data_IF_822817523182
#
_entry.id   IF_822817523182
#
_cell.length_a   1.000
_cell.length_b   1.000
_cell.length_c   1.000
_cell.angle_alpha   90.00
_cell.angle_beta   90.00
_cell.angle_gamma   90.00
#
_symmetry.space_group_name_H-M   'P 1'
#
loop_
_entity.id
_entity.type
_entity.pdbx_description
1 polymer ?
#
# COMPACT_ATOMS: atom_id res chain seq x y z
N UNK A 1 -12.63 6.52 -37.83
CA UNK A 1 -13.11 6.22 -36.54
C UNK A 1 -12.30 4.78 -35.95
N UNK A 2 -11.41 4.46 -35.34
CA UNK A 2 -10.89 3.57 -34.89
C UNK A 2 -11.87 2.90 -33.80
N UNK A 3 -12.05 1.55 -33.55
CA UNK A 3 -12.81 1.47 -32.18
C UNK A 3 -11.76 1.52 -30.88
N UNK A 4 -12.93 1.81 -30.03
CA UNK A 4 -12.07 1.68 -28.53
C UNK A 4 -11.68 0.58 -27.86
N UNK A 5 -9.98 0.48 -27.43
CA UNK A 5 -9.55 -1.24 -27.13
C UNK A 5 -9.91 -1.47 -25.72
N UNK A 6 -10.72 -2.90 -26.57
CA UNK A 6 -11.35 -3.68 -25.43
C UNK A 6 -10.26 -4.68 -24.75
N UNK A 7 -9.46 -3.80 -23.75
CA UNK A 7 -8.82 -4.57 -22.82
C UNK A 7 -9.72 -4.25 -21.15
N UNK A 8 -10.57 -4.23 -21.36
CA UNK A 8 -11.71 -3.99 -19.97
C UNK A 8 -11.54 -5.81 -19.09
N UNK A 9 -11.05 -6.90 -19.42
CA UNK A 9 -11.70 -7.77 -19.09
C UNK A 9 -10.81 -8.59 -18.47
N UNK A 10 -9.75 -8.80 -17.99
CA UNK A 10 -8.25 -9.39 -17.40
C UNK A 10 -7.92 -8.97 -16.10
N UNK A 11 -8.03 -8.22 -15.68
CA UNK A 11 -7.18 -7.60 -14.16
C UNK A 11 -8.24 -7.66 -12.73
N UNK A 12 -8.03 -8.25 -11.59
CA UNK A 12 -8.55 -7.71 -10.54
C UNK A 12 -9.00 -6.27 -10.20
N UNK A 13 -10.49 -5.85 -10.20
CA UNK A 13 -10.21 -4.78 -9.46
C UNK A 13 -10.34 -5.04 -8.09
N UNK A 14 -9.84 -4.40 -7.18
CA UNK A 14 -10.13 -4.07 -5.97
C UNK A 14 -11.04 -3.29 -6.00
N UNK A 15 -12.28 -3.45 -5.16
CA UNK A 15 -13.51 -2.38 -4.97
C UNK A 15 -13.28 -1.90 -4.38
N UNK A 16 -13.50 -0.57 -4.39
CA UNK A 16 -13.63 0.61 -3.52
C UNK A 16 -13.81 0.21 -2.21
N UNK A 17 -15.15 -0.81 -1.77
CA UNK A 17 -15.57 -1.00 -0.59
C UNK A 17 -14.40 -1.93 0.33
N UNK A 18 -14.15 -3.04 -1.01
CA UNK A 18 -12.96 -4.14 -0.18
C UNK A 18 -11.73 -3.46 -0.10
N UNK A 19 -11.61 -2.11 -0.43
CA UNK A 19 -10.14 -1.45 -0.09
C UNK A 19 -10.32 -0.76 1.42
N UNK A 20 -11.67 -0.32 1.28
CA UNK A 20 -12.09 0.80 2.55
C UNK A 20 -12.61 -0.55 4.03
N UNK A 21 -12.71 -1.51 3.81
CA UNK A 21 -12.63 -2.75 4.85
C UNK A 21 -11.49 -3.19 5.37
N UNK A 22 -10.63 -3.34 4.12
CA UNK A 22 -8.49 -3.46 4.15
C UNK A 22 -8.47 -2.28 5.27
N UNK A 23 -8.64 -1.11 4.84
CA UNK A 23 -8.24 0.09 5.43
C UNK A 23 -8.48 -0.22 6.51
N UNK A 24 -9.70 -0.02 6.90
CA UNK A 24 -10.19 0.17 8.16
C UNK A 24 -9.77 -1.26 9.28
N UNK A 25 -10.04 -2.40 8.95
CA UNK A 25 -9.50 -3.65 9.73
C UNK A 25 -8.03 -3.27 9.90
N UNK A 26 -7.12 -3.19 9.26
CA UNK A 26 -5.33 -2.76 9.46
C UNK A 26 -5.62 -1.69 10.05
N UNK A 27 -6.15 -0.44 10.05
CA UNK A 27 -6.04 0.40 11.05
C UNK A 27 -6.93 -0.16 12.79
N UNK A 28 -7.58 -0.78 12.47
CA UNK A 28 -7.95 -1.22 13.51
C UNK A 28 -7.54 -2.39 14.49
N UNK A 29 -6.31 -3.35 13.73
CA UNK A 29 -5.56 -4.15 14.07
C UNK A 29 -4.03 -3.95 14.74
N UNK A 30 -3.67 -2.84 13.40
CA UNK A 30 -2.22 -2.68 13.26
C UNK A 30 -2.02 -1.93 15.05
N UNK A 31 -0.71 -2.57 15.34
CA UNK A 31 0.15 -1.90 16.30
C UNK A 31 -0.53 -2.15 17.33
N UNK A 32 -1.46 -3.13 17.57
CA UNK A 32 -2.30 -3.05 18.78
C UNK A 32 -1.91 -4.55 19.91
N UNK A 33 -2.10 -3.92 21.02
CA UNK A 33 -1.63 -4.46 22.41
C UNK A 33 -2.81 -5.51 22.15
N UNK A 34 -2.12 -6.67 22.45
CA UNK A 34 -3.44 -8.10 22.25
C UNK A 34 -2.42 -8.86 23.28
N UNK A 35 -3.03 -9.07 24.54
CA UNK A 35 -2.25 -9.07 25.74
C UNK A 35 -0.76 -8.94 26.00
N UNK A 36 -0.29 -10.00 25.79
CA UNK A 36 1.38 -9.31 26.08
C UNK A 36 2.32 -9.49 24.17
N UNK A 37 1.20 -9.55 23.33
CA UNK A 37 1.52 -9.52 21.73
C UNK A 37 1.10 -8.74 21.21
N UNK A 38 2.28 -7.73 20.43
CA UNK A 38 2.00 -6.77 19.99
C UNK A 38 1.77 -7.17 18.27
N UNK A 39 0.69 -6.87 17.60
CA UNK A 39 0.08 -6.95 16.37
C UNK A 39 0.86 -6.01 15.02
N UNK A 40 1.02 -6.79 13.95
CA UNK A 40 1.19 -5.74 12.44
C UNK A 40 0.53 -6.55 12.01
N UNK A 41 -0.81 -5.33 10.99
CA UNK A 41 -1.57 -6.04 10.43
C UNK A 41 -1.34 -5.34 9.02
N UNK A 42 -1.31 -5.70 7.44
CA UNK A 42 -1.24 -5.48 6.09
C UNK A 42 -1.69 -6.14 5.41
N UNK A 43 -1.77 -5.56 4.19
CA UNK A 43 -2.64 -5.86 2.75
C UNK A 43 -1.90 -7.64 2.88
N UNK A 44 -2.63 -9.04 2.62
CA UNK A 44 -2.15 -10.29 1.79
C UNK A 44 -1.43 -10.28 0.98
N UNK A 45 -0.17 -10.63 0.32
CA UNK A 45 -0.11 -10.96 -1.05
C UNK A 45 -0.71 -12.27 -1.62
N UNK A 46 -0.62 -12.40 -3.18
CA UNK A 46 -0.75 -13.41 -3.65
C UNK A 46 0.26 -14.97 -2.98
N UNK A 47 1.33 -14.22 -2.25
CA UNK A 47 2.05 -15.69 -1.86
C UNK A 47 1.28 -15.92 -0.39
N UNK A 48 0.92 -15.06 0.51
CA UNK A 48 0.44 -15.15 1.34
C UNK A 48 -0.94 -16.37 1.29
N UNK A 49 -1.93 -15.43 0.65
CA UNK A 49 -2.96 -16.22 0.11
C UNK A 49 -2.92 -17.96 -0.45
N UNK A 50 -1.20 -18.16 -1.27
CA UNK A 50 -1.30 -19.53 -1.86
C UNK A 50 -0.24 -20.46 -0.57
N UNK A 51 -0.16 -19.95 0.37
CA UNK A 51 0.52 -20.38 1.75
C UNK A 51 -0.36 -20.75 2.91
N UNK A 52 -1.93 -20.53 2.24
CA UNK A 52 -2.98 -21.21 3.59
C UNK A 52 -3.39 -22.58 3.39
N UNK A 53 -3.09 -23.19 4.31
CA UNK A 53 -3.26 -24.37 3.93
C UNK A 53 -5.42 -25.24 4.44
N UNK A 54 -5.71 -24.24 5.13
CA UNK A 54 -7.17 -24.30 5.42
C UNK A 54 -7.51 -22.84 5.88
N UNK A 55 -8.52 -22.61 5.82
CA UNK A 55 -9.92 -21.39 6.58
C UNK A 55 -10.62 -21.71 7.41
N UNK A 56 -10.70 -21.24 8.70
CA UNK A 56 -11.87 -21.05 9.31
C UNK A 56 -12.60 -20.54 9.14
N UNK A 57 -13.75 -21.05 9.09
CA UNK A 57 -15.42 -20.05 8.54
C UNK A 57 -15.65 -20.06 10.07
N UNK A 58 -15.79 -18.56 10.02
CA UNK A 58 -16.85 -17.97 11.18
C UNK A 58 -18.30 -17.15 10.49
N UNK A 59 -19.25 -17.37 10.59
CA UNK A 59 -20.48 -17.29 10.66
C UNK A 59 -21.00 -15.70 11.53
N UNK A 60 -20.94 -14.50 10.93
CA UNK A 60 -21.82 -14.03 11.66
C UNK A 60 -23.32 -13.28 10.94
N UNK A 61 -23.35 -12.06 11.64
CA UNK A 61 -24.91 -11.28 11.23
C UNK A 61 -24.06 -10.23 10.16
N UNK A 62 -22.94 -10.12 10.04
CA UNK A 62 -22.05 -9.15 9.38
C UNK A 62 -21.70 -9.65 8.17
N UNK A 63 -21.96 -11.05 8.29
CA UNK A 63 -21.06 -11.47 6.71
C UNK A 63 -20.12 -12.43 7.46
N UNK A 64 -19.65 -13.42 6.44
CA UNK A 64 -18.73 -14.64 6.58
C UNK A 64 -17.23 -13.78 7.13
N UNK A 65 -16.56 -14.61 7.83
CA UNK A 65 -14.98 -13.95 8.79
C UNK A 65 -14.44 -15.48 8.09
N UNK A 66 -12.91 -15.08 7.47
CA UNK A 66 -12.45 -16.90 7.28
C UNK A 66 -10.79 -16.33 8.32
N UNK A 67 -10.44 -17.14 8.95
CA UNK A 67 -8.79 -17.10 9.51
C UNK A 67 -7.99 -18.09 9.00
N UNK A 68 -7.52 -17.95 8.42
CA UNK A 68 -6.07 -18.98 7.87
C UNK A 68 -4.78 -18.92 8.69
N UNK A 69 -4.44 -19.57 9.84
CA UNK A 69 -3.56 -19.67 10.46
C UNK A 69 -2.00 -20.28 9.58
N UNK A 70 -1.08 -19.18 9.44
CA UNK A 70 0.16 -20.04 9.27
C UNK A 70 1.31 -20.29 9.74
N UNK A 71 0.99 -19.30 11.09
CA UNK A 71 2.09 -19.82 12.25
C UNK A 71 1.28 -19.60 13.32
N UNK A 72 1.97 -20.20 14.63
CA UNK A 72 1.21 -20.71 15.55
C UNK A 72 2.30 -21.05 16.75
N UNK A 73 2.38 -20.29 17.54
CA UNK A 73 3.75 -20.02 18.40
C UNK A 73 5.24 -20.35 17.48
N UNK A 74 5.43 -19.66 16.87
CA UNK A 74 6.51 -19.84 16.23
C UNK A 74 6.50 -20.85 15.01
N UNK A 75 5.66 -21.50 15.05
CA UNK A 75 5.72 -22.98 14.30
C UNK A 75 4.64 -22.80 13.07
N UNK A 76 5.01 -23.57 11.87
CA UNK A 76 3.52 -23.92 10.83
C UNK A 76 2.59 -24.24 11.50
N UNK A 77 1.18 -23.54 11.24
CA UNK A 77 0.29 -24.29 11.41
C UNK A 77 -0.63 -25.25 10.59
N UNK A 78 -0.71 -26.31 11.27
CA UNK A 78 -1.12 -27.77 10.76
C UNK A 78 -2.23 -27.96 10.89
N UNK A 79 -3.52 -27.70 9.73
CA UNK A 79 -5.36 -27.72 9.82
C UNK A 79 -5.48 -28.70 8.98
N UNK A 80 -4.66 -29.16 7.93
CA UNK A 80 -4.61 -30.15 7.09
C UNK A 80 -4.46 -31.83 7.85
N UNK A 81 -4.93 -32.59 7.07
CA UNK A 81 -4.68 -34.03 7.30
C UNK A 81 -3.88 -34.23 6.30
N UNK A 82 -2.74 -35.85 6.53
CA UNK A 82 -1.95 -36.15 5.52
C UNK A 82 -2.53 -35.88 3.78
N UNK A 83 -3.75 -36.22 3.57
CA UNK A 83 -4.26 -35.70 2.18
C UNK A 83 -4.25 -34.25 1.60
N UNK A 84 -3.83 -33.52 2.47
CA UNK A 84 -4.08 -31.96 2.64
C UNK A 84 -5.71 -31.43 2.93
N UNK A 85 -6.64 -32.20 3.24
CA UNK A 85 -8.49 -31.96 3.57
C UNK A 85 -8.13 -31.15 5.11
N UNK A 86 -8.91 -30.78 5.07
CA UNK A 86 -8.72 -29.95 6.98
C UNK A 86 -9.11 -30.90 7.87
N UNK A 87 -8.37 -30.16 8.80
CA UNK A 87 -8.62 -31.71 9.87
C UNK A 87 -9.35 -30.84 11.21
N UNK A 88 -10.53 -30.78 11.25
CA UNK A 88 -11.35 -29.95 12.85
C UNK A 88 -10.30 -29.88 13.84
N UNK A 89 -10.00 -31.62 14.28
CA UNK A 89 -9.19 -31.86 15.55
C UNK A 89 -7.86 -30.51 15.79
N UNK A 90 -7.24 -30.08 15.04
CA UNK A 90 -5.92 -29.53 14.23
C UNK A 90 -6.17 -28.25 14.45
N UNK A 91 -7.83 -27.96 13.44
CA UNK A 91 -7.95 -26.55 13.34
C UNK A 91 -8.65 -26.26 14.84
N UNK A 92 -8.93 -26.69 15.71
CA UNK A 92 -9.61 -26.48 16.93
C UNK A 92 -8.49 -26.03 18.12
N UNK A 93 -7.70 -27.37 18.09
CA UNK A 93 -5.93 -26.70 19.16
C UNK A 93 -5.75 -25.78 18.47
N UNK A 94 -5.49 -25.40 17.05
CA UNK A 94 -4.74 -24.22 17.05
C UNK A 94 -5.54 -22.88 16.87
N UNK A 95 -6.97 -23.02 16.72
CA UNK A 95 -7.91 -21.87 17.62
C UNK A 95 -7.79 -21.33 18.96
N UNK A 96 -7.55 -22.26 19.76
CA UNK A 96 -7.38 -22.31 21.38
C UNK A 96 -5.91 -21.72 21.41
N UNK A 97 -5.03 -21.73 20.55
CA UNK A 97 -3.79 -21.10 20.56
C UNK A 97 -3.48 -19.58 20.25
N UNK A 98 -4.57 -19.27 19.52
CA UNK A 98 -5.06 -18.08 19.06
C UNK A 98 -5.95 -17.08 19.04
N UNK A 99 -6.59 -17.65 20.15
CA UNK A 99 -7.93 -16.88 20.77
C UNK A 99 -7.96 -15.49 21.06
N UNK A 100 -6.75 -15.35 21.77
CA UNK A 100 -6.49 -13.93 22.67
C UNK A 100 -6.62 -12.89 20.64
N UNK A 101 -6.33 -13.19 19.55
CA UNK A 101 -5.87 -12.54 18.46
C UNK A 101 -7.86 -13.16 17.89
N UNK A 102 -8.02 -13.61 18.16
CA UNK A 102 -9.53 -13.83 17.45
C UNK A 102 -10.56 -12.70 18.65
N UNK A 103 -10.42 -12.92 20.01
CA UNK A 103 -10.83 -11.90 20.93
C UNK A 103 -10.76 -10.74 20.59
N UNK A 104 -9.64 -10.51 20.07
CA UNK A 104 -8.98 -8.70 19.47
C UNK A 104 -10.19 -8.51 18.15
N UNK A 105 -10.55 -9.38 17.44
CA UNK A 105 -11.35 -9.10 16.40
C UNK A 105 -12.68 -9.03 16.82
N UNK A 106 -13.50 -9.72 17.67
CA UNK A 106 -14.52 -10.03 17.82
C UNK A 106 -14.62 -8.48 18.16
N UNK A 107 -14.04 -7.85 19.26
CA UNK A 107 -14.26 -6.66 19.66
C UNK A 107 -14.20 -5.50 18.83
N UNK A 108 -13.29 -5.70 17.48
CA UNK A 108 -12.96 -4.77 17.04
C UNK A 108 -14.42 -4.90 15.44
N UNK A 109 -14.91 -5.94 15.43
CA UNK A 109 -16.07 -6.06 14.76
C UNK A 109 -17.18 -6.13 15.18
N UNK A 110 -17.48 -6.22 16.80
CA UNK A 110 -18.63 -5.90 17.27
C UNK A 110 -19.19 -7.12 17.04
N UNK A 111 -18.33 -8.35 17.18
CA UNK A 111 -19.70 -9.43 16.87
C UNK A 111 -18.50 -10.67 17.16
N UNK A 112 -19.49 -11.57 17.92
CA UNK A 112 -19.12 -13.31 18.41
C UNK A 112 -18.56 -13.71 17.19
N UNK A 113 -17.20 -14.58 17.18
CA UNK A 113 -16.65 -15.33 15.82
C UNK A 113 -16.98 -16.81 16.38
N UNK A 114 -18.07 -17.05 16.30
CA UNK A 114 -18.35 -19.13 17.03
C UNK A 114 -17.91 -19.55 15.36
N UNK A 115 -17.01 -20.74 15.35
CA UNK A 115 -16.36 -21.59 14.33
C UNK A 115 -17.77 -22.35 13.86
N UNK A 116 -18.26 -22.30 12.46
CA UNK A 116 -18.92 -22.70 11.62
C UNK A 116 -18.65 -23.49 10.77
N UNK A 117 -17.26 -23.93 10.47
CA UNK A 117 -17.07 -24.83 10.00
C UNK A 117 -15.19 -24.52 9.16
N UNK A 118 -14.74 -25.74 8.36
CA UNK A 118 -13.29 -25.64 7.86
C UNK A 118 -13.49 -25.43 5.87
N UNK A 119 -13.10 -24.59 5.83
CA UNK A 119 -12.93 -24.62 3.95
C UNK A 119 -11.32 -24.93 3.48
N UNK A 120 -11.24 -25.41 2.26
CA UNK A 120 -9.78 -25.88 1.74
C UNK A 120 -9.59 -24.68 1.08
N UNK A 121 -10.53 -23.61 0.43
CA UNK A 121 -10.30 -22.76 -0.65
C UNK A 121 -11.48 -21.69 0.06
N UNK A 122 -11.19 -20.52 -0.46
CA UNK A 122 -12.11 -19.50 -0.16
C UNK A 122 -12.92 -19.13 -1.72
N UNK A 123 -13.98 -19.31 -2.46
CA UNK A 123 -15.15 -19.13 -3.07
C UNK A 123 -15.00 -17.56 -3.58
N UNK A 124 -14.81 -16.36 -2.94
CA UNK A 124 -14.95 -15.22 -3.07
C UNK A 124 -13.85 -14.45 -3.22
N UNK A 125 -13.74 -13.27 -3.88
CA UNK A 125 -12.33 -12.30 -3.58
C UNK A 125 -12.59 -11.32 -2.20
N UNK A 126 -11.91 -11.69 -1.22
CA UNK A 126 -12.48 -11.19 0.26
C UNK A 126 -10.95 -10.42 0.03
N UNK A 127 -11.79 -8.91 1.21
CA UNK A 127 -10.39 -8.26 1.70
C UNK A 127 -9.71 -8.85 2.26
N UNK A 128 -8.59 -9.07 2.02
CA UNK A 128 -7.37 -10.05 2.36
C UNK A 128 -6.47 -9.06 3.22
N UNK A 129 -6.39 -9.66 4.79
CA UNK A 129 -5.18 -9.44 5.26
C UNK A 129 -4.23 -9.91 6.28
N UNK A 130 -2.88 -10.08 6.50
CA UNK A 130 -2.46 -10.45 7.26
C UNK A 130 -1.73 -9.51 8.28
N UNK A 131 -2.27 -10.42 9.29
CA UNK A 131 -1.81 -10.15 10.96
C UNK A 131 -0.09 -10.94 11.25
N UNK A 132 0.59 -9.96 11.57
CA UNK A 132 2.04 -10.67 11.94
C UNK A 132 1.35 -10.41 13.65
N UNK A 133 1.57 -11.02 14.73
CA UNK A 133 1.65 -11.15 15.93
C UNK A 133 2.68 -11.32 16.56
N UNK A 134 3.66 -10.11 17.66
CA UNK A 134 4.90 -10.62 18.16
C UNK A 134 5.14 -10.40 19.55
N UNK A 135 5.72 -10.91 20.04
CA UNK A 135 6.14 -11.14 21.74
C UNK A 135 6.48 -9.28 22.06
N UNK A 136 6.78 -9.26 23.42
CA UNK A 136 7.08 -7.85 23.57
C UNK A 136 8.67 -7.53 23.35
N UNK A 137 9.62 -9.17 23.03
CA UNK A 137 10.62 -9.10 22.49
C UNK A 137 10.89 -8.82 21.09
N UNK A 138 9.80 -8.56 20.31
CA UNK A 138 9.96 -8.57 18.86
C UNK A 138 10.02 -9.67 17.57
N UNK A 139 9.72 -11.30 18.54
CA UNK A 139 9.50 -12.46 18.34
C UNK A 139 8.26 -12.48 17.37
N UNK A 140 8.33 -12.93 16.41
CA UNK A 140 7.35 -13.37 15.78
C UNK A 140 6.80 -14.65 16.52
N UNK A 141 5.38 -14.53 16.71
CA UNK A 141 4.49 -15.57 17.53
C UNK A 141 3.73 -16.28 16.40
N UNK A 142 2.74 -15.31 15.77
CA UNK A 142 1.55 -16.04 15.04
C UNK A 142 1.42 -15.27 14.17
N UNK A 143 1.20 -15.97 12.58
CA UNK A 143 1.26 -15.19 11.43
C UNK A 143 -0.25 -15.71 11.04
N UNK A 144 -1.37 -14.92 10.53
CA UNK A 144 -2.81 -15.18 10.52
C UNK A 144 -2.40 -14.59 9.05
N UNK A 145 -3.37 -15.25 8.52
CA UNK A 145 -4.66 -14.60 6.93
C UNK A 145 -5.88 -14.30 7.44
N UNK A 146 -6.52 -13.11 7.42
CA UNK A 146 -7.80 -12.81 7.71
C UNK A 146 -8.78 -12.30 6.45
N UNK A 147 -9.67 -13.21 6.10
CA UNK A 147 -10.60 -12.76 5.06
C UNK A 147 -12.03 -12.80 5.46
N UNK A 148 -12.09 -11.20 4.95
CA UNK A 148 -13.64 -10.32 5.21
C UNK A 148 -14.35 -10.31 4.05
N UNK A 149 -15.54 -9.91 4.07
CA UNK A 149 -16.32 -9.44 2.77
C UNK A 149 -15.85 -8.09 3.07
N UNK A 150 -16.01 -6.96 1.89
CA UNK A 150 -16.18 -5.79 1.26
C UNK A 150 -17.10 -4.86 2.41
N UNK A 151 -18.36 -5.32 2.49
CA UNK A 151 -19.18 -4.32 3.72
C UNK A 151 -18.97 -5.05 4.97
N UNK A 152 -18.03 -5.38 5.30
CA UNK A 152 -18.27 -5.30 7.27
C UNK A 152 -17.96 -4.15 7.74
N UNK A 153 -18.55 -3.94 8.37
CA UNK A 153 -18.83 -2.74 9.81
C UNK A 153 -17.65 -3.22 10.86
N UNK A 154 -16.58 -2.41 10.19
CA UNK A 154 -15.47 -2.33 11.53
C UNK A 154 -16.11 -0.85 12.68
N UNK A 155 -15.87 -1.51 13.79
CA UNK A 155 -16.17 -0.39 15.32
C UNK A 155 -14.98 0.32 14.88
N UNK A 156 -15.14 1.80 14.80
CA UNK A 156 -13.71 2.71 14.87
C UNK A 156 -13.24 2.78 16.09
N UNK A 157 -12.23 2.59 15.81
CA UNK A 157 -11.29 2.24 17.09
C UNK A 157 -11.01 3.66 18.26
N UNK A 158 -11.32 3.41 19.52
CA UNK A 158 -11.69 4.17 19.98
C UNK A 158 -9.86 4.96 20.56
N UNK A 159 -9.72 6.26 19.92
CA UNK A 159 -8.84 7.30 19.98
C UNK A 159 -8.04 6.78 21.07
N UNK A 160 -6.48 7.39 20.53
CA UNK A 160 -5.64 7.22 21.51
C UNK A 160 -6.11 7.95 22.82
N UNK A 161 -5.87 7.15 23.94
CA UNK A 161 -6.48 7.77 25.08
C UNK A 161 -6.15 9.60 25.52
N UNK A 162 -5.09 10.09 24.56
CA UNK A 162 -4.15 11.20 24.84
C UNK A 162 -4.72 12.37 23.31
N UNK A 163 -5.90 11.65 22.98
CA UNK A 163 -5.86 12.49 21.47
C UNK A 163 -7.93 12.85 21.74
N UNK A 164 -7.95 13.84 22.11
CA UNK A 164 -9.05 15.03 22.01
C UNK A 164 -9.88 14.60 21.47
N UNK A 165 -11.13 13.97 20.99
CA UNK A 165 -12.34 13.79 20.28
C UNK A 165 -12.21 14.81 19.26
N UNK A 166 -12.34 15.76 19.63
CA UNK A 166 -12.25 17.23 18.80
C UNK A 166 -11.03 17.20 17.43
N UNK A 167 -9.77 16.65 17.69
CA UNK A 167 -8.58 16.41 16.97
C UNK A 167 -8.84 14.95 16.49
N UNK A 168 -9.17 14.34 16.95
CA UNK A 168 -9.66 12.82 16.74
C UNK A 168 -10.38 12.59 15.19
N UNK A 169 -11.35 13.94 15.04
CA UNK A 169 -12.27 13.81 14.09
C UNK A 169 -11.17 14.54 12.90
N UNK A 170 -10.95 15.84 12.97
CA UNK A 170 -9.82 16.70 12.03
C UNK A 170 -9.61 15.88 10.66
N UNK A 171 -10.31 16.55 9.29
CA UNK A 171 -10.32 15.61 8.23
C UNK A 171 -9.05 16.61 7.78
N UNK A 172 -8.21 15.50 7.57
CA UNK A 172 -6.77 15.83 6.80
C UNK A 172 -6.19 15.33 5.25
N UNK A 173 -6.09 16.11 5.21
CA UNK A 173 -5.44 15.61 3.28
C UNK A 173 -3.88 14.69 2.89
N UNK A 174 -3.54 13.54 2.42
CA UNK A 174 -2.77 13.40 2.43
C UNK A 174 -2.30 13.84 0.99
N UNK A 175 -0.93 14.14 0.71
CA UNK A 175 -0.42 14.31 -0.37
C UNK A 175 0.28 12.87 -0.85
N UNK A 176 1.07 12.50 -1.86
CA UNK A 176 1.90 11.91 -2.44
C UNK A 176 2.60 12.63 -3.38
N UNK A 177 4.85 12.26 -3.74
CA UNK A 177 5.08 12.24 -4.97
C UNK A 177 5.45 11.10 -5.31
N UNK A 178 6.04 11.53 -6.65
CA UNK A 178 6.87 10.67 -7.69
C UNK A 178 8.16 10.97 -8.09
N UNK A 179 9.06 10.45 -8.17
CA UNK A 179 9.95 10.98 -9.11
C UNK A 179 10.42 10.77 -10.51
N UNK A 180 10.31 11.76 -11.38
CA UNK A 180 10.34 11.47 -12.41
C UNK A 180 12.14 11.07 -13.21
N UNK A 181 12.29 10.46 -13.97
CA UNK A 181 13.19 10.44 -14.51
C UNK A 181 14.02 11.61 -14.86
N UNK A 182 15.34 12.29 -14.71
CA UNK A 182 16.32 13.65 -15.03
C UNK A 182 15.81 13.85 -16.51
N UNK A 183 15.35 15.04 -16.47
CA UNK A 183 14.79 15.48 -17.76
C UNK A 183 15.83 16.76 -17.87
N UNK A 184 16.28 16.50 -19.23
CA UNK A 184 16.76 18.06 -19.56
C UNK A 184 16.48 19.36 -19.65
N UNK A 185 17.22 19.88 -19.18
CA UNK A 185 16.60 21.93 -18.91
C UNK A 185 15.67 22.35 -19.75
N UNK A 186 16.15 21.96 -21.64
CA UNK A 186 15.43 22.59 -22.88
C UNK A 186 14.05 21.62 -22.57
N UNK A 187 13.91 20.44 -22.22
CA UNK A 187 13.18 19.55 -22.58
C UNK A 187 11.55 19.87 -21.26
N UNK A 188 12.41 20.22 -20.31
CA UNK A 188 11.08 20.66 -19.89
C UNK A 188 10.48 22.44 -19.98
N UNK A 189 11.58 22.83 -20.32
CA UNK A 189 11.17 24.43 -20.64
C UNK A 189 10.47 24.48 -22.58
N UNK A 190 10.65 23.03 -23.01
CA UNK A 190 9.90 23.43 -23.89
C UNK A 190 8.46 22.04 -24.32
N UNK A 191 8.21 21.89 -23.07
CA UNK A 191 7.14 21.23 -22.32
C UNK A 191 5.51 21.68 -23.12
N UNK A 192 4.60 21.46 -23.84
CA UNK A 192 3.70 22.00 -24.30
C UNK A 192 2.26 20.84 -23.62
N UNK A 193 0.97 21.48 -23.81
CA UNK A 193 -0.33 20.78 -23.81
C UNK A 193 -0.10 19.81 -24.45
N UNK A 194 -0.64 18.02 -23.95
CA UNK A 194 -0.21 17.46 -24.99
C UNK A 194 0.69 16.69 -24.96
N UNK A 195 1.56 16.80 -24.86
CA UNK A 195 3.18 16.82 -24.52
C UNK A 195 3.03 15.19 -23.16
N UNK A 196 3.51 14.05 -23.40
CA UNK A 196 3.94 13.17 -22.60
C UNK A 196 5.12 12.72 -22.26
N UNK A 197 5.32 12.15 -20.84
CA UNK A 197 6.35 12.08 -20.17
C UNK A 197 6.76 10.95 -19.39
N UNK A 198 7.16 10.02 -20.14
CA UNK A 198 7.28 8.50 -19.98
C UNK A 198 8.10 7.73 -18.76
N UNK A 199 7.60 7.13 -17.84
CA UNK A 199 8.36 6.98 -16.29
C UNK A 199 8.59 5.54 -16.74
N UNK A 200 8.51 4.63 -17.99
CA UNK A 200 9.22 3.63 -17.87
C UNK A 200 8.22 2.38 -17.45
N UNK A 201 8.37 0.86 -17.58
CA UNK A 201 7.69 -0.32 -17.27
C UNK A 201 7.44 -0.87 -15.65
N UNK A 202 8.26 0.08 -14.81
CA UNK A 202 8.76 -0.31 -13.35
C UNK A 202 7.36 -0.23 -12.88
N UNK A 203 6.97 -0.90 -11.56
CA UNK A 203 6.28 -0.84 -10.60
C UNK A 203 6.08 0.81 -10.14
N UNK A 204 4.97 1.37 -10.55
CA UNK A 204 4.96 2.84 -9.85
C UNK A 204 5.24 3.21 -8.24
N UNK A 205 6.07 3.58 -7.62
CA UNK A 205 6.79 3.76 -6.61
C UNK A 205 7.02 5.31 -6.14
N UNK A 206 6.37 5.79 -4.91
CA UNK A 206 6.77 7.16 -4.79
C UNK A 206 6.81 7.33 -3.43
N UNK A 207 6.75 8.72 -2.75
CA UNK A 207 6.55 9.05 -1.07
C UNK A 207 5.55 9.94 -0.43
N UNK A 208 4.97 9.27 0.67
CA UNK A 208 3.38 9.79 0.88
C UNK A 208 3.98 11.15 1.91
N UNK A 209 2.96 12.40 2.24
CA UNK A 209 3.32 13.09 3.25
C UNK A 209 1.97 12.59 3.91
N UNK A 210 2.26 12.40 5.15
CA UNK A 210 1.19 12.67 5.93
C UNK A 210 0.89 13.63 6.97
N UNK A 211 -0.38 14.32 6.79
CA UNK A 211 0.16 15.42 7.94
C UNK A 211 0.26 15.34 9.47
N UNK A 212 1.46 15.80 9.86
CA UNK A 212 1.84 15.95 11.14
C UNK A 212 2.90 14.42 11.37
N UNK A 213 2.78 14.12 10.18
CA UNK A 213 4.24 13.28 10.64
C UNK A 213 5.21 13.94 9.67
N UNK A 214 6.69 14.10 9.82
CA UNK A 214 7.95 14.70 9.64
C UNK A 214 8.71 13.36 8.66
N UNK A 215 8.23 11.96 8.40
CA UNK A 215 8.73 11.32 7.94
C UNK A 215 8.11 11.07 6.32
N UNK A 216 8.79 11.01 5.44
CA UNK A 216 8.10 10.59 4.59
C UNK A 216 8.14 8.87 4.06
N UNK A 217 6.68 8.47 3.71
CA UNK A 217 6.35 7.09 3.65
C UNK A 217 6.37 6.66 2.26
N UNK A 218 7.51 5.35 1.66
CA UNK A 218 7.09 4.76 0.57
C UNK A 218 5.82 4.12 0.48
N UNK A 219 5.31 4.51 -0.88
CA UNK A 219 4.23 3.34 -1.35
C UNK A 219 4.19 3.59 -2.78
N UNK A 220 3.32 2.02 -2.99
CA UNK A 220 3.40 1.68 -4.16
C UNK A 220 2.38 2.02 -4.68
N UNK A 221 2.17 2.55 -5.90
CA UNK A 221 0.73 3.04 -6.56
C UNK A 221 0.28 2.08 -7.46
N UNK A 222 -0.89 1.38 -7.37
CA UNK A 222 -1.73 0.74 -8.66
C UNK A 222 -2.62 1.97 -9.31
N UNK A 223 -2.93 2.72 -10.28
CA UNK A 223 -3.46 3.51 -10.79
C UNK A 223 -4.64 2.43 -11.02
N UNK A 224 -4.73 1.28 -11.70
CA UNK A 224 -5.61 0.53 -12.31
C UNK A 224 -7.14 0.10 -10.70
N UNK A 225 -5.98 -0.12 -9.79
CA UNK A 225 -6.78 -0.63 -8.57
C UNK A 225 -6.81 0.71 -7.74
N UNK A 226 -6.74 1.91 -8.06
CA UNK A 226 -7.08 3.07 -7.81
C UNK A 226 -6.15 3.16 -6.30
N UNK A 227 -5.54 2.54 -5.64
CA UNK A 227 -5.01 2.43 -4.65
C UNK A 227 -3.20 2.63 -4.18
N UNK A 228 -3.03 3.24 -3.01
CA UNK A 228 -1.45 3.32 -2.51
C UNK A 228 -1.37 2.61 -1.81
N UNK A 229 -0.61 1.35 -1.59
CA UNK A 229 -0.21 0.77 -0.34
C UNK A 229 1.17 1.16 -0.05
N UNK A 230 1.20 1.19 1.13
CA UNK A 230 2.21 1.95 2.25
C UNK A 230 3.31 0.74 2.31
N UNK A 231 4.70 1.14 1.74
CA UNK A 231 5.64 -0.15 1.78
C UNK A 231 6.55 0.41 3.17
N UNK A 232 7.62 -0.84 3.10
CA UNK A 232 9.06 -0.64 3.90
C UNK A 232 9.60 0.19 2.55
N UNK A 233 11.00 0.56 3.32
CA UNK A 233 11.44 1.22 2.37
C UNK A 233 12.42 0.10 1.93
N UNK A 234 12.41 -0.18 0.74
CA UNK A 234 13.17 -0.75 -0.10
C UNK A 234 14.55 -0.75 -0.67
N UNK A 235 14.87 0.39 0.07
CA UNK A 235 16.41 0.38 -0.36
C UNK A 235 17.18 0.37 1.35
N UNK A 236 16.33 -0.25 2.44
CA UNK A 236 16.67 -0.58 3.80
C UNK A 236 17.54 -1.99 3.56
N UNK A 237 16.92 -3.28 2.74
CA UNK A 237 16.73 -4.17 2.81
C UNK A 237 18.49 -5.07 2.13
N UNK A 238 18.82 -3.71 0.82
CA UNK A 238 19.53 -4.23 0.23
C UNK A 238 21.07 -3.88 0.86
N UNK A 239 21.17 -3.25 2.35
CA UNK A 239 22.64 -3.13 3.07
C UNK A 239 23.05 -4.38 3.09
N UNK A 240 22.91 -5.37 3.00
CA UNK A 240 23.27 -6.47 3.73
C UNK A 240 23.63 -7.47 2.76
N UNK A 241 24.89 -7.12 1.69
CA UNK A 241 25.93 -7.34 0.92
C UNK A 241 26.85 -6.58 0.86
N UNK A 242 27.87 -6.59 1.72
CA UNK A 242 29.34 -5.56 0.90
C UNK A 242 30.09 -6.52 -0.18
N UNK A 243 29.46 -6.50 -1.18
CA UNK A 243 30.33 -7.21 -2.79
C UNK A 243 31.40 -6.22 -3.06
N UNK A 244 32.52 -6.55 -2.70
CA UNK A 244 33.65 -6.04 -2.90
C UNK A 244 33.77 -7.05 -4.35
N UNK A 245 33.40 -5.93 -5.69
CA UNK A 245 34.22 -5.63 -6.82
C UNK A 245 33.92 -4.35 -7.42
N UNK A 246 34.80 -3.27 -7.22
CA UNK A 246 34.73 -1.99 -8.25
C UNK A 246 36.11 -1.38 -8.04
N UNK A 247 36.92 -2.63 -8.84
CA UNK A 247 38.11 -1.63 -9.39
C UNK A 247 37.82 -0.03 -10.13
N UNK A 248 38.57 1.05 -9.63
CA UNK A 248 38.02 2.12 -9.94
C UNK A 248 39.39 2.57 -11.40
N UNK A 249 38.46 1.88 -12.78
CA UNK A 249 39.33 2.24 -13.66
C UNK A 249 39.39 3.67 -14.04
N UNK A 250 40.32 4.39 -13.29
CA UNK A 250 40.76 5.95 -14.09
C UNK A 250 40.94 5.58 -15.30
N UNK A 251 39.93 6.58 -15.93
CA UNK A 251 39.89 7.48 -17.70
C UNK A 251 40.09 8.43 -17.33
N UNK A 252 41.78 8.79 -18.37
CA UNK A 252 42.52 10.08 -17.93
C UNK A 252 41.47 11.33 -18.36
N UNK A 253 41.38 11.83 -17.32
CA UNK A 253 41.05 13.22 -18.08
C UNK A 253 41.51 14.42 -18.63
N UNK A 254 40.91 14.28 -19.63
CA UNK A 254 41.58 15.84 -20.40
C UNK A 254 40.49 16.90 -20.22
N UNK A 255 41.21 18.11 -19.74
CA UNK A 255 40.28 18.46 -19.12
C UNK A 255 39.47 19.80 -20.56
N UNK A 256 38.58 19.44 -21.07
CA UNK A 256 37.57 20.45 -21.88
C UNK A 256 36.91 20.83 -21.25
N UNK A 257 37.20 22.14 -21.01
CA UNK A 257 36.58 23.49 -20.13
C UNK A 257 35.62 23.71 -20.97
N UNK A 258 34.29 23.10 -21.18
CA UNK A 258 33.45 23.58 -22.16
C UNK A 258 32.05 23.60 -20.63
N UNK A 259 31.63 24.55 -20.05
CA UNK A 259 30.97 24.71 -19.20
C UNK A 259 29.42 23.85 -19.57
N UNK A 260 28.90 22.86 -18.81
CA UNK A 260 27.78 22.58 -19.69
C UNK A 260 27.04 23.38 -19.79
N UNK A 261 26.09 23.67 -20.99
CA UNK A 261 25.44 24.34 -21.82
C UNK A 261 24.45 24.35 -21.08
N UNK A 262 23.70 25.42 -20.37
CA UNK A 262 22.02 25.13 -18.98
C UNK A 262 21.38 24.48 -19.61
N UNK A 263 20.97 24.76 -21.04
CA UNK A 263 20.01 24.03 -21.78
C UNK A 263 20.48 22.20 -21.67
N UNK A 264 21.76 21.57 -21.70
CA UNK A 264 21.68 20.47 -21.40
C UNK A 264 21.87 19.63 -19.87
N UNK A 265 21.62 20.38 -18.69
CA UNK A 265 21.64 20.26 -17.28
C UNK A 265 20.64 19.27 -17.52
N UNK A 266 20.64 18.03 -16.46
CA UNK A 266 19.61 17.12 -16.03
C UNK A 266 18.59 17.98 -14.91
N UNK A 267 17.75 17.97 -14.95
CA UNK A 267 17.02 18.88 -13.56
C UNK A 267 16.28 17.43 -13.19
N UNK A 268 16.24 17.42 -12.03
CA UNK A 268 15.42 16.50 -10.73
C UNK A 268 13.77 17.09 -11.19
N UNK A 269 13.11 16.15 -11.57
CA UNK A 269 12.13 16.45 -12.05
C UNK A 269 10.97 15.81 -10.65
N UNK A 270 9.79 16.08 -10.33
CA UNK A 270 8.91 15.44 -9.53
C UNK A 270 7.43 15.36 -9.89
N UNK A 271 6.70 14.35 -9.77
CA UNK A 271 5.15 14.63 -9.31
C UNK A 271 4.46 14.66 -8.64
N UNK A 272 3.66 15.53 -8.08
CA UNK A 272 2.92 15.46 -7.38
C UNK A 272 1.33 15.23 -7.06
N UNK A 273 0.57 14.86 -6.37
CA UNK A 273 -0.96 14.51 -6.18
C UNK A 273 -1.02 14.54 -4.76
N UNK A 274 -2.33 14.93 -5.01
CA UNK A 274 -3.52 15.26 -4.08
C UNK A 274 -4.14 14.03 -3.44
N UNK A 275 -4.07 12.80 -2.50
CA UNK A 275 -5.01 11.72 -1.91
C UNK A 275 -6.04 12.36 -1.51
N UNK A 276 -6.77 11.27 -0.94
CA UNK A 276 -8.14 11.27 0.01
C UNK A 276 -7.92 12.28 1.06
N UNK A 277 -8.89 12.41 1.83
CA UNK A 277 -9.35 13.01 3.07
C UNK A 277 -9.12 11.70 4.44
N UNK A 278 -8.37 11.98 5.46
CA UNK A 278 -8.90 10.95 6.26
C UNK A 278 -9.19 11.91 7.44
N UNK A 279 -9.63 11.01 8.47
CA UNK A 279 -9.48 12.03 10.02
C UNK A 279 -8.24 11.60 10.36
N UNK A 280 -7.72 12.59 11.63
CA UNK A 280 -6.71 12.37 12.41
C UNK A 280 -6.43 11.08 12.93
N UNK A 281 -7.51 10.48 13.41
CA UNK A 281 -7.68 9.09 14.08
C UNK A 281 -7.36 8.07 13.15
N UNK A 282 -7.60 8.14 11.55
CA UNK A 282 -7.51 7.02 10.67
C UNK A 282 -5.83 7.52 10.51
N UNK A 283 -5.39 8.57 10.71
CA UNK A 283 -3.86 8.96 10.03
C UNK A 283 -3.04 8.39 11.37
N UNK A 284 -3.37 8.50 12.55
CA UNK A 284 -2.56 7.93 13.77
C UNK A 284 -2.62 6.54 13.38
N UNK A 285 -3.71 6.00 12.99
CA UNK A 285 -3.31 4.09 12.95
C UNK A 285 -2.18 3.73 11.72
N UNK A 286 -2.31 4.44 10.45
CA UNK A 286 -1.37 3.88 9.49
C UNK A 286 -0.19 3.70 9.75
N UNK A 287 -0.04 2.29 8.99
CA UNK A 287 1.29 1.76 8.98
C UNK A 287 1.82 1.03 8.15
N UNK A 288 2.99 0.24 7.59
CA UNK A 288 3.42 -0.61 6.76
C UNK A 288 1.77 -1.25 6.32
N UNK A 289 1.67 -1.15 4.91
CA UNK A 289 1.11 -2.00 4.20
C UNK A 289 -0.59 -1.67 4.26
N UNK A 290 -0.39 -0.40 5.54
CA UNK A 290 -2.25 0.25 5.07
C UNK A 290 -2.21 0.37 3.30
N UNK A 291 -3.34 0.09 2.69
CA UNK A 291 -4.27 0.98 1.42
C UNK A 291 -4.58 2.22 1.80
N UNK A 292 -4.36 2.84 0.61
CA UNK A 292 -4.97 4.36 0.46
C UNK A 292 -5.64 4.73 -0.40
N UNK A 293 -6.96 4.83 -0.86
CA UNK A 293 -7.89 5.38 -2.07
C UNK A 293 -7.02 6.28 -2.40
N UNK A 294 -7.09 6.38 -4.05
CA UNK A 294 -6.25 7.23 -4.70
C UNK A 294 -7.63 7.98 -5.42
N UNK A 295 -8.17 9.20 -5.14
CA UNK A 295 -8.65 10.05 -6.26
C UNK A 295 -8.64 9.98 -7.74
N UNK A 296 -8.29 8.94 -8.28
CA UNK A 296 -8.12 8.50 -10.10
C UNK A 296 -9.28 8.75 -10.50
N UNK A 297 -9.67 9.25 -11.37
CA UNK A 297 -11.13 8.69 -12.10
C UNK A 297 -10.85 8.71 -13.96
N UNK A 298 -11.89 7.54 -14.01
CA UNK A 298 -11.16 7.01 -15.43
C UNK A 298 -10.34 6.33 -15.61
N UNK A 299 -9.68 5.91 -14.63
CA UNK A 299 -7.83 5.36 -14.60
C UNK A 299 -6.94 6.17 -14.40
N UNK A 300 -7.33 7.65 -14.53
CA UNK A 300 -6.04 8.73 -14.62
C UNK A 300 -5.98 9.25 -13.27
N UNK A 301 -4.98 9.91 -12.86
CA UNK A 301 -5.02 10.92 -11.87
C UNK A 301 -4.41 12.27 -11.56
N UNK A 302 -4.82 13.19 -11.53
CA UNK A 302 -4.52 14.43 -11.69
C UNK A 302 -3.17 14.54 -11.01
N UNK A 303 -2.50 15.48 -11.75
CA UNK A 303 -0.81 15.27 -10.86
C UNK A 303 -0.09 16.81 -11.51
N UNK A 304 0.64 17.34 -10.34
CA UNK A 304 1.45 18.62 -10.90
C UNK A 304 3.03 18.24 -10.75
N UNK A 305 3.67 18.95 -11.96
CA UNK A 305 4.63 18.22 -12.28
C UNK A 305 5.84 19.43 -11.41
N UNK A 306 6.53 19.25 -10.78
CA UNK A 306 7.43 19.95 -10.08
C UNK A 306 8.89 19.69 -10.69
N UNK A 307 9.75 21.21 -10.69
CA UNK A 307 11.06 21.03 -11.26
C UNK A 307 11.70 22.23 -10.14
N UNK A 308 12.74 22.18 -9.63
CA UNK A 308 13.74 22.80 -9.20
C UNK A 308 13.05 23.29 -8.12
N UNK A 309 11.77 22.32 -8.03
CA UNK A 309 11.03 22.75 -6.04
C UNK A 309 10.03 24.15 -6.95
N UNK A 310 9.33 24.27 -7.72
CA UNK A 310 8.47 25.05 -8.67
C UNK A 310 7.41 24.27 -9.60
N UNK A 311 6.42 24.01 -9.41
CA UNK A 311 4.71 23.58 -10.00
C UNK A 311 5.34 24.08 -11.65
N UNK A 312 6.42 23.51 -12.44
CA UNK A 312 6.07 24.16 -13.96
C UNK A 312 4.95 23.38 -14.65
N UNK A 313 4.01 22.46 -14.29
CA UNK A 313 2.80 22.14 -15.37
C UNK A 313 2.11 21.28 -14.43
N UNK A 314 0.74 21.00 -14.83
CA UNK A 314 -0.27 20.40 -14.59
C UNK A 314 -0.57 19.25 -15.48
N UNK A 315 -1.05 18.18 -14.99
CA UNK A 315 -1.40 16.45 -15.44
C UNK A 315 -1.93 15.62 -15.02
N UNK A 316 -2.01 14.55 -16.49
CA UNK A 316 -3.10 13.10 -15.75
C UNK A 316 -1.80 12.39 -15.69
N UNK A 317 -1.77 11.56 -14.76
CA UNK A 317 -0.98 9.99 -14.79
C UNK A 317 -1.89 8.86 -15.25
N UNK A 318 -1.22 8.62 -16.16
CA UNK A 318 -1.89 7.25 -17.27
C UNK A 318 -1.10 6.73 -17.44
N UNK A 319 -2.03 5.12 -17.58
CA UNK A 319 -1.42 3.57 -17.82
C UNK A 319 -0.80 4.56 -19.35
N UNK A 320 0.74 3.42 -19.90
CA UNK A 320 0.90 3.54 -21.38
C UNK A 320 1.18 2.40 -21.61
N UNK A 321 0.02 1.34 -22.34
CA UNK A 321 0.79 0.11 -22.61
C UNK A 321 0.97 -0.42 -21.11
N UNK A 322 1.91 -1.10 -21.14
CA UNK A 322 2.73 -1.87 -19.67
C UNK A 322 3.33 -0.59 -19.04
N UNK A 323 3.65 0.48 -19.39
CA UNK A 323 4.30 1.34 -18.23
C UNK A 323 3.40 2.50 -17.82
N UNK A 324 4.23 3.48 -17.56
CA UNK A 324 2.93 4.80 -16.72
C UNK A 324 3.58 5.92 -17.51
N UNK A 325 3.02 7.20 -18.03
CA UNK A 325 2.95 8.44 -18.16
C UNK A 325 2.26 9.41 -17.84
N UNK A 326 2.82 10.32 -17.79
CA UNK A 326 2.33 12.32 -17.52
C UNK A 326 1.34 12.59 -18.97
N UNK A 327 0.31 12.53 -19.11
CA UNK A 327 0.01 13.49 -20.15
C UNK A 327 -0.25 14.63 -19.60
N UNK A 328 0.74 15.88 -20.29
CA UNK A 328 0.39 17.29 -19.85
C UNK A 328 -1.11 18.02 -20.27
N UNK A 329 -0.91 18.70 -19.14
CA UNK A 329 -2.97 19.23 -19.85
C UNK A 329 -3.11 20.71 -19.69
N UNK A 330 -1.39 21.03 -19.02
CA UNK A 330 -1.62 22.56 -18.96
C UNK A 330 -0.06 23.33 -18.56
N UNK A 331 0.62 23.95 -19.35
CA UNK A 331 1.97 24.79 -18.58
C UNK A 331 1.65 25.66 -17.41
N UNK A 332 2.09 26.11 -16.33
CA UNK A 332 2.10 26.97 -15.70
C UNK A 332 2.98 28.17 -16.06
N UNK A 333 2.63 29.17 -16.25
CA UNK A 333 3.73 30.62 -17.22
C UNK A 333 4.16 30.65 -15.17
N UNK A 334 5.92 30.57 -16.00
CA UNK A 334 6.50 31.37 -14.68
C UNK A 334 6.44 32.32 -14.99
N UNK A 335 5.54 33.46 -14.18
CA UNK A 335 6.02 34.96 -13.87
C UNK A 335 7.39 34.81 -13.77
N UNK A 336 8.56 34.86 -14.70
CA UNK A 336 9.64 35.46 -14.13
C UNK A 336 9.68 36.87 -13.82
N UNK A 337 9.85 37.46 -12.78
CA UNK A 337 10.20 38.16 -11.81
C UNK A 337 11.79 38.99 -12.94
N UNK A 338 11.09 40.16 -13.23
CA UNK A 338 12.33 40.73 -13.87
C UNK A 338 13.53 41.27 -12.84
#
# INVERSE_FOLDING_TARGET
MSAPFAAHSRLPTIEREQAKAQTALIAALNHRHVETLRTIARGATTRDRRGAPAWIRFDTNRGPIMIAPLLVDNQLARMTSGPGLPDGAAAAATLGRIEPLVAALETILGVELHPAGLLAELEDDPALIRLDAHERGGTLCHRLLIAAQADVEVVPLPLPRDLPARIGALSLRWSGEVALPPIPARRLAALEQGDCILFGIAPLTGALTLPGRTRRMPITIDLRGRTAMLGRDLQEEDTAVPDRVSRVEELPLAPTSEMPEWAELKVAATIEFDGGRLTAAQLATLGEGSVLPLPATGGTLAVRIIAGGAPIAEGELVAVGEGYGVLVTAIRATDAAD
#
